data_IF_641995177818
#
_entry.id   IF_641995177818
#
_cell.length_a   1.000
_cell.length_b   1.000
_cell.length_c   1.000
_cell.angle_alpha   90.00
_cell.angle_beta   90.00
_cell.angle_gamma   90.00
#
_symmetry.space_group_name_H-M   'P 1'
#
loop_
_entity.id
_entity.type
_entity.pdbx_description
1 polymer ?
#
# COMPACT_ATOMS: atom_id res chain seq x y z
N UNK A 1 -8.84 -2.26 -17.99
CA UNK A 1 -7.20 -1.34 -17.53
C UNK A 1 -7.24 -0.52 -16.43
N UNK A 2 -6.07 0.09 -15.95
CA UNK A 2 -6.10 0.58 -14.44
C UNK A 2 -5.86 2.18 -14.86
N UNK A 3 -6.04 2.93 -14.15
CA UNK A 3 -5.87 4.44 -14.63
C UNK A 3 -4.11 4.46 -14.55
N UNK A 4 -3.93 5.67 -15.67
CA UNK A 4 -2.39 6.02 -15.92
C UNK A 4 -2.64 6.95 -14.82
N UNK A 5 -1.12 7.04 -14.62
CA UNK A 5 -0.27 8.12 -13.30
C UNK A 5 0.76 8.70 -13.79
N UNK A 6 0.95 9.76 -14.29
CA UNK A 6 2.28 10.29 -14.21
C UNK A 6 3.11 11.71 -13.15
N UNK A 7 2.04 11.86 -12.60
CA UNK A 7 2.34 12.75 -11.59
C UNK A 7 1.42 12.71 -9.83
N UNK A 8 1.49 13.97 -9.26
CA UNK A 8 0.94 14.09 -7.98
C UNK A 8 0.52 15.34 -8.30
N UNK A 9 -0.66 16.16 -7.59
CA UNK A 9 -1.21 17.11 -7.20
C UNK A 9 -1.38 17.44 -5.68
N UNK A 10 -1.17 18.72 -5.23
CA UNK A 10 -1.61 19.30 -4.36
C UNK A 10 -2.41 20.44 -4.14
N UNK A 11 -3.34 20.58 -3.09
CA UNK A 11 -4.12 21.58 -2.85
C UNK A 11 -3.94 21.73 -1.01
N UNK A 12 -3.82 23.36 -0.93
CA UNK A 12 -4.41 24.25 0.51
C UNK A 12 -4.55 25.50 0.16
N UNK A 13 -5.25 25.65 0.93
CA UNK A 13 -5.83 26.83 0.74
C UNK A 13 -6.24 27.66 -0.25
N UNK A 14 -7.03 27.08 -1.36
CA UNK A 14 -7.16 27.19 -2.56
C UNK A 14 -5.83 27.52 -3.60
N UNK A 15 -4.64 27.40 -3.52
CA UNK A 15 -3.68 27.47 -3.80
C UNK A 15 -3.25 25.80 -4.41
N UNK A 16 -2.84 25.66 -5.84
CA UNK A 16 -2.73 24.20 -6.51
C UNK A 16 -1.36 24.27 -6.90
N UNK A 17 -0.28 23.10 -6.78
CA UNK A 17 0.14 22.95 -7.30
C UNK A 17 0.44 21.42 -7.40
N UNK A 18 1.44 21.13 -8.79
CA UNK A 18 1.58 19.56 -9.19
C UNK A 18 2.77 19.44 -9.57
N UNK A 19 3.43 18.06 -9.36
CA UNK A 19 4.85 17.73 -10.57
C UNK A 19 4.47 16.71 -11.63
N UNK A 20 5.08 16.48 -12.46
CA UNK A 20 4.95 15.26 -13.60
C UNK A 20 6.37 14.41 -13.07
N UNK A 21 6.07 13.58 -12.98
CA UNK A 21 7.25 12.41 -12.96
C UNK A 21 7.74 12.12 -14.02
N UNK A 22 7.92 12.51 -15.13
CA UNK A 22 8.70 12.63 -16.31
C UNK A 22 9.80 13.77 -16.12
N UNK A 23 9.47 14.73 -15.33
CA UNK A 23 10.11 16.03 -14.76
C UNK A 23 11.35 15.08 -13.77
N UNK A 24 12.41 14.57 -14.37
CA UNK A 24 13.35 13.81 -12.87
C UNK A 24 14.81 14.13 -13.62
N UNK A 25 15.26 14.21 -12.84
CA UNK A 25 16.77 14.33 -13.11
C UNK A 25 17.49 13.00 -13.11
N UNK A 26 16.92 11.67 -12.82
CA UNK A 26 17.65 10.41 -13.23
C UNK A 26 16.86 9.64 -14.48
N UNK A 27 17.37 9.10 -15.25
CA UNK A 27 16.78 8.04 -15.73
C UNK A 27 15.88 6.95 -15.39
N UNK A 28 15.08 6.36 -16.05
CA UNK A 28 14.13 5.67 -15.74
C UNK A 28 12.71 5.60 -16.31
N UNK A 29 12.00 4.83 -15.77
CA UNK A 29 9.83 5.12 -16.07
C UNK A 29 9.54 6.50 -15.16
N UNK A 30 8.75 7.36 -15.86
CA UNK A 30 8.56 8.39 -15.52
C UNK A 30 6.70 8.34 -15.07
N UNK A 31 6.46 7.42 -15.35
CA UNK A 31 5.04 6.80 -15.20
C UNK A 31 4.89 5.37 -14.56
N UNK A 32 3.12 5.54 -14.05
CA UNK A 32 2.83 4.24 -13.34
C UNK A 32 1.21 3.96 -13.44
N UNK A 33 0.57 3.50 -12.57
CA UNK A 33 -0.49 3.53 -12.82
C UNK A 33 -1.40 3.62 -11.18
N UNK A 34 -2.41 3.95 -11.13
CA UNK A 34 -3.59 4.04 -10.22
C UNK A 34 -3.99 2.72 -10.16
N UNK A 35 -4.40 2.05 -9.20
CA UNK A 35 -4.92 0.50 -9.38
C UNK A 35 -5.62 0.25 -8.45
N UNK A 36 -6.65 -0.84 -8.50
CA UNK A 36 -7.59 -1.14 -7.30
C UNK A 36 -6.76 -2.63 -6.96
N UNK A 37 -6.44 -2.24 -5.74
CA UNK A 37 -5.01 -3.31 -4.88
C UNK A 37 -5.85 -4.87 -5.45
N UNK A 38 -7.19 -4.96 -5.17
CA UNK A 38 -7.80 -6.11 -4.98
C UNK A 38 -7.50 -7.13 -6.58
N UNK A 39 -8.01 -6.14 -7.63
CA UNK A 39 -7.73 -6.52 -8.68
C UNK A 39 -6.28 -6.92 -9.07
N UNK A 40 -4.96 -5.97 -9.30
CA UNK A 40 -3.78 -5.45 -9.03
C UNK A 40 -2.93 -6.63 -8.52
N UNK A 41 -3.13 -7.08 -7.49
CA UNK A 41 -2.49 -8.54 -6.62
C UNK A 41 -3.16 -9.61 -6.91
N UNK A 42 -4.40 -9.84 -7.18
CA UNK A 42 -5.15 -10.85 -7.55
C UNK A 42 -4.25 -11.23 -9.53
N UNK A 43 -3.65 -10.81 -10.00
CA UNK A 43 -3.07 -10.66 -11.62
C UNK A 43 -2.12 -10.98 -10.78
N UNK A 44 -1.22 -10.32 -10.12
CA UNK A 44 0.08 -10.46 -9.77
C UNK A 44 0.46 -11.79 -9.48
N UNK A 45 -0.20 -12.37 -7.84
CA UNK A 45 -0.05 -13.62 -7.44
C UNK A 45 -0.46 -14.61 -8.21
N UNK A 46 -1.48 -14.51 -9.46
CA UNK A 46 -2.14 -15.37 -10.35
C UNK A 46 -0.35 -15.70 -11.60
N UNK A 47 -0.31 -14.44 -12.00
CA UNK A 47 0.88 -14.61 -12.93
C UNK A 47 2.40 -15.17 -12.43
N UNK A 48 2.38 -14.91 -11.07
CA UNK A 48 3.74 -15.86 -10.56
C UNK A 48 3.49 -17.17 -10.60
N UNK A 49 1.98 -17.48 -10.11
CA UNK A 49 1.46 -18.80 -10.32
C UNK A 49 1.85 -19.55 -11.43
N UNK A 50 1.45 -19.10 -12.59
CA UNK A 50 1.52 -19.03 -14.03
C UNK A 50 2.85 -19.19 -14.32
N UNK A 51 3.90 -18.55 -13.38
CA UNK A 51 5.57 -18.46 -14.15
C UNK A 51 6.19 -19.32 -13.12
N UNK A 52 5.38 -20.49 -12.59
CA UNK A 52 6.20 -21.73 -11.76
C UNK A 52 6.20 -21.33 -10.13
N UNK A 53 6.24 -20.50 -9.79
CA UNK A 53 5.95 -20.01 -8.32
C UNK A 53 4.95 -20.85 -7.73
N UNK A 54 5.05 -21.44 -6.47
CA UNK A 54 4.07 -22.02 -5.78
C UNK A 54 3.31 -20.80 -4.86
N UNK A 55 1.98 -20.57 -5.36
CA UNK A 55 1.49 -19.66 -4.30
C UNK A 55 0.23 -20.62 -3.44
N UNK A 56 0.54 -20.40 -2.04
CA UNK A 56 0.12 -20.84 -0.99
C UNK A 56 -0.93 -20.00 0.06
N UNK A 57 -2.39 -20.33 -0.46
CA UNK A 57 -3.33 -19.27 0.24
C UNK A 57 -3.38 -19.87 1.91
N UNK A 58 -3.85 -18.73 2.59
CA UNK A 58 -4.42 -19.71 4.25
C UNK A 58 -3.24 -20.35 5.21
N UNK A 59 -2.51 -20.45 4.72
CA UNK A 59 -1.58 -20.86 5.10
C UNK A 59 -0.37 -19.47 6.03
N UNK A 60 -0.37 -20.65 7.82
CA UNK A 60 0.33 -19.52 8.33
C UNK A 60 1.98 -19.44 9.06
N UNK A 61 2.33 -18.75 8.89
CA UNK A 61 3.96 -19.19 9.10
C UNK A 61 4.15 -19.00 10.79
N UNK A 62 4.53 -19.78 11.15
CA UNK A 62 4.29 -20.09 13.02
C UNK A 62 5.86 -19.59 13.59
N UNK A 63 6.47 -19.89 13.07
CA UNK A 63 7.87 -19.45 13.23
C UNK A 63 9.21 -19.91 12.47
N UNK A 64 9.88 -19.07 12.44
CA UNK A 64 11.43 -19.10 11.46
C UNK A 64 12.81 -19.05 12.50
N UNK A 65 13.84 -20.38 11.85
CA UNK A 65 14.76 -20.29 12.02
C UNK A 65 16.05 -19.57 10.95
N UNK A 66 16.54 -18.81 11.45
CA UNK A 66 17.70 -18.25 10.70
C UNK A 66 19.11 -18.12 10.87
N UNK A 67 19.18 -19.02 11.80
CA UNK A 67 20.91 -19.36 12.22
C UNK A 67 21.41 -20.16 11.57
N UNK A 68 20.73 -21.11 10.78
CA UNK A 68 21.94 -21.87 9.77
C UNK A 68 22.05 -21.10 8.28
N UNK A 69 22.53 -22.18 7.60
CA UNK A 69 23.09 -21.42 6.09
C UNK A 69 21.64 -21.48 5.16
N UNK A 70 20.45 -21.93 5.86
CA UNK A 70 19.61 -21.59 5.22
C UNK A 70 18.22 -21.91 6.29
N UNK A 71 17.34 -20.80 5.78
CA UNK A 71 15.95 -20.51 6.75
C UNK A 71 15.43 -21.48 6.83
N UNK A 72 14.58 -22.18 7.63
CA UNK A 72 13.73 -23.10 8.11
C UNK A 72 12.41 -22.12 8.60
N UNK A 73 11.38 -22.71 7.94
CA UNK A 73 9.86 -21.73 8.25
C UNK A 73 8.72 -22.72 8.77
N UNK A 74 8.42 -22.70 9.57
CA UNK A 74 7.39 -23.99 9.86
C UNK A 74 6.32 -22.68 9.38
N UNK A 75 5.13 -24.05 8.87
CA UNK A 75 4.21 -23.50 8.21
C UNK A 75 3.02 -24.68 8.44
N UNK A 76 1.73 -23.57 9.04
CA UNK A 76 0.13 -24.60 9.16
C UNK A 76 -0.43 -24.51 8.23
N UNK A 77 -0.97 -25.41 7.39
CA UNK A 77 -2.16 -25.21 6.42
C UNK A 77 -3.08 -25.02 6.84
N UNK A 78 -4.45 -24.55 5.97
CA UNK A 78 -5.58 -24.38 6.45
C UNK A 78 -6.55 -25.82 6.93
N UNK A 79 -6.17 -27.11 6.83
CA UNK A 79 -6.22 -28.37 7.51
C UNK A 79 -5.94 -28.91 8.68
N UNK A 80 -4.32 -27.78 9.14
CA UNK A 80 -3.76 -27.86 10.73
C UNK A 80 -3.02 -28.74 10.62
N UNK A 81 -2.59 -29.24 9.36
CA UNK A 81 -1.28 -29.70 8.96
C UNK A 81 0.40 -28.77 9.46
N UNK A 82 1.00 -29.07 9.77
CA UNK A 82 2.43 -28.18 10.24
C UNK A 82 3.34 -28.74 9.10
N UNK A 83 4.17 -28.32 8.88
CA UNK A 83 5.15 -28.38 8.18
C UNK A 83 6.01 -27.34 7.64
N UNK A 84 7.49 -28.11 7.71
CA UNK A 84 8.78 -26.73 7.45
C UNK A 84 9.18 -26.71 5.90
N UNK A 85 9.48 -25.40 5.87
CA UNK A 85 9.91 -24.86 4.40
C UNK A 85 11.89 -24.70 4.79
N UNK A 86 12.35 -25.28 3.77
CA UNK A 86 14.03 -24.83 3.75
C UNK A 86 13.89 -23.93 2.53
N UNK A 87 14.20 -22.53 2.72
CA UNK A 87 14.82 -22.06 1.91
C UNK A 87 16.33 -21.48 1.59
N UNK A 88 16.43 -20.97 0.48
CA UNK A 88 17.82 -20.37 0.48
C UNK A 88 17.93 -19.02 0.35
N UNK A 89 16.67 -18.21 0.78
CA UNK A 89 16.70 -16.62 1.10
C UNK A 89 14.74 -16.59 1.32
N UNK A 90 14.84 -15.86 2.38
CA UNK A 90 13.43 -15.47 3.34
C UNK A 90 12.91 -14.52 3.44
N UNK A 91 11.72 -13.69 2.11
CA UNK A 91 11.25 -12.30 1.97
C UNK A 91 10.49 -11.92 3.00
N UNK A 92 10.58 -11.38 3.95
CA UNK A 92 9.17 -10.89 4.43
C UNK A 92 8.17 -9.73 3.81
N UNK A 93 7.52 -10.13 3.25
CA UNK A 93 5.97 -8.88 2.56
C UNK A 93 4.92 -9.08 3.68
N UNK A 94 4.69 -9.42 4.51
CA UNK A 94 3.72 -9.31 5.57
C UNK A 94 2.82 -7.90 5.82
N UNK A 95 3.63 -6.80 5.68
CA UNK A 95 3.23 -5.86 6.16
C UNK A 95 2.37 -5.31 7.33
N UNK A 96 1.50 -4.82 7.66
CA UNK A 96 1.06 -4.33 8.90
C UNK A 96 1.06 -5.61 9.54
N UNK A 97 1.15 -6.92 9.26
CA UNK A 97 1.69 -8.58 10.06
C UNK A 97 2.32 -8.12 10.56
N UNK A 98 4.11 -7.54 10.19
CA UNK A 98 5.30 -7.71 10.61
C UNK A 98 5.53 -8.73 11.66
N UNK A 99 5.35 -10.32 10.28
CA UNK A 99 5.88 -11.63 10.76
C UNK A 99 6.96 -11.92 11.08
N UNK A 100 8.03 -11.57 10.67
CA UNK A 100 9.43 -11.95 10.76
C UNK A 100 10.20 -10.82 11.93
N UNK A 101 9.47 -9.63 12.19
CA UNK A 101 9.81 -8.93 12.72
C UNK A 101 9.40 -9.25 14.83
N UNK A 102 8.26 -9.52 14.23
CA UNK A 102 7.32 -10.25 15.83
C UNK A 102 8.07 -11.56 15.93
N UNK A 103 8.68 -12.93 15.29
CA UNK A 103 9.00 -13.62 15.36
C UNK A 103 10.48 -13.85 15.84
N UNK A 104 11.12 -12.78 15.40
CA UNK A 104 12.66 -12.46 15.47
C UNK A 104 12.74 -11.34 17.11
N UNK A 105 11.83 -11.24 17.41
CA UNK A 105 12.19 -9.79 18.45
C UNK A 105 12.54 -8.46 17.69
N UNK A 106 12.23 -8.26 16.84
CA UNK A 106 13.16 -7.06 15.86
C UNK A 106 12.32 -5.76 16.29
N UNK A 107 11.22 -5.88 17.07
CA UNK A 107 10.44 -4.56 16.62
C UNK A 107 11.00 -3.59 17.85
N UNK A 108 11.07 -2.68 17.46
CA UNK A 108 11.52 -1.48 17.82
C UNK A 108 10.48 -0.32 18.39
N UNK A 109 9.88 0.46 19.15
CA UNK A 109 9.45 1.53 19.07
C UNK A 109 9.42 2.68 17.99
N UNK A 110 8.35 3.10 17.55
CA UNK A 110 8.81 4.33 16.43
C UNK A 110 8.84 5.75 17.21
N UNK A 111 9.87 6.54 17.38
CA UNK A 111 9.43 8.15 17.49
C UNK A 111 8.60 9.19 16.65
N UNK A 112 8.15 8.27 15.84
CA UNK A 112 7.33 9.47 14.93
C UNK A 112 5.61 8.88 15.61
N UNK A 113 4.73 10.22 15.32
CA UNK A 113 3.80 10.13 16.36
C UNK A 113 2.63 9.34 15.44
N UNK A 114 1.86 8.50 16.08
CA UNK A 114 0.54 7.44 15.76
C UNK A 114 -0.08 8.10 14.90
N UNK A 115 -0.13 7.59 13.14
CA UNK A 115 -1.23 8.15 12.55
C UNK A 115 -1.80 6.94 12.18
N UNK A 116 -3.10 7.33 11.86
CA UNK A 116 -4.58 6.36 11.47
C UNK A 116 -4.47 7.03 9.70
N UNK A 117 -5.30 6.35 8.96
CA UNK A 117 -5.79 6.52 7.91
C UNK A 117 -7.54 5.92 7.90
N UNK A 118 -8.27 6.83 7.40
CA UNK A 118 -9.79 6.47 7.00
C UNK A 118 -10.34 6.47 5.79
N UNK A 119 -10.30 5.18 5.14
CA UNK A 119 -10.73 5.52 3.59
C UNK A 119 -11.96 4.56 3.34
N UNK A 120 -12.34 5.11 1.73
CA UNK A 120 -13.21 4.30 1.53
C UNK A 120 -13.67 4.74 -0.36
N UNK A 121 -13.81 3.56 -0.98
CA UNK A 121 -14.14 3.78 -2.32
C UNK A 121 -15.87 4.28 -2.78
N UNK A 122 -15.91 5.37 -3.94
CA UNK A 122 -17.14 6.09 -3.94
C UNK A 122 -17.14 6.26 -5.47
N UNK A 123 -18.12 6.44 -5.96
CA UNK A 123 -18.79 6.03 -7.29
C UNK A 123 -17.99 7.95 -7.60
N UNK A 124 -17.01 8.32 -8.50
CA UNK A 124 -16.36 9.34 -9.08
C UNK A 124 -17.29 9.99 -9.55
N UNK A 125 -17.25 11.95 -8.95
CA UNK A 125 -18.20 12.50 -9.41
C UNK A 125 -17.36 13.91 -9.66
N UNK A 126 -15.97 13.65 -10.30
CA UNK A 126 -15.02 14.70 -10.44
C UNK A 126 -15.84 15.49 -11.71
N UNK A 127 -15.78 16.45 -11.52
CA UNK A 127 -16.25 17.52 -12.80
C UNK A 127 -14.89 17.28 -13.97
N UNK A 128 -15.30 17.34 -15.25
CA UNK A 128 -14.40 17.48 -16.09
C UNK A 128 -13.49 18.95 -15.84
N UNK A 129 -12.12 18.53 -16.18
CA UNK A 129 -11.06 20.13 -15.63
C UNK A 129 -11.08 20.95 -14.79
N UNK A 130 -11.70 20.16 -13.42
CA UNK A 130 -11.40 20.34 -12.29
C UNK A 130 -9.84 19.98 -11.29
N UNK A 131 -9.43 18.75 -11.52
CA UNK A 131 -7.79 18.69 -11.84
C UNK A 131 -7.53 17.51 -12.91
N UNK A 132 -6.11 16.74 -12.91
CA UNK A 132 -6.17 15.98 -14.20
C UNK A 132 -6.00 14.88 -13.63
N UNK A 133 -6.98 13.67 -13.81
CA UNK A 133 -7.18 12.54 -13.55
C UNK A 133 -5.76 11.56 -13.78
N UNK A 134 -4.41 11.97 -14.18
CA UNK A 134 -3.30 11.40 -14.33
C UNK A 134 -2.31 11.82 -12.98
N UNK A 135 -3.02 12.19 -12.12
CA UNK A 135 -2.69 12.53 -10.66
C UNK A 135 -3.61 11.87 -9.62
N UNK A 136 -2.70 11.83 -8.72
CA UNK A 136 -3.44 11.54 -7.52
C UNK A 136 -3.70 13.09 -6.86
N UNK A 137 -4.93 13.56 -6.07
CA UNK A 137 -4.94 14.90 -5.57
C UNK A 137 -4.88 14.84 -3.87
N UNK A 138 -3.56 15.74 -3.59
CA UNK A 138 -3.57 15.36 -1.62
C UNK A 138 -3.59 16.97 -1.43
N UNK A 139 -5.06 17.05 -0.54
CA UNK A 139 -5.51 18.09 -0.12
C UNK A 139 -5.03 18.10 1.51
N UNK A 140 -4.58 19.51 1.91
CA UNK A 140 -4.02 19.95 3.56
C UNK A 140 -5.00 20.29 3.70
N UNK A 141 -5.61 19.90 5.23
CA UNK A 141 -6.45 20.42 5.97
C UNK A 141 -5.92 21.78 6.40
N UNK A 142 -6.71 23.19 6.42
CA UNK A 142 -6.19 24.41 6.14
C UNK A 142 -6.09 24.77 7.40
N UNK A 143 -6.77 24.43 8.60
CA UNK A 143 -6.20 24.76 9.84
C UNK A 143 -5.29 23.25 10.51
N UNK A 144 -5.71 22.80 10.35
CA UNK A 144 -4.25 21.16 10.28
C UNK A 144 -3.63 20.73 9.61
N UNK A 145 -2.60 21.36 9.40
CA UNK A 145 -1.38 20.59 8.64
C UNK A 145 -0.56 19.32 8.85
N UNK A 146 -0.85 18.76 9.59
CA UNK A 146 -0.77 17.30 9.95
C UNK A 146 -1.26 16.22 9.55
N UNK A 147 -2.94 17.34 9.13
CA UNK A 147 -4.28 16.72 8.62
C UNK A 147 -4.25 16.56 7.13
N UNK A 148 -4.19 15.79 6.13
CA UNK A 148 -4.68 15.86 4.74
C UNK A 148 -5.03 14.56 4.17
N UNK A 149 -5.62 14.62 3.54
CA UNK A 149 -6.93 13.97 2.57
C UNK A 149 -5.82 13.62 0.99
N UNK A 150 -6.05 12.34 0.62
CA UNK A 150 -6.30 12.49 -0.83
C UNK A 150 -7.56 11.31 -1.66
N UNK A 151 -7.88 12.13 -3.01
CA UNK A 151 -8.67 11.45 -4.24
C UNK A 151 -7.63 11.00 -5.03
N UNK A 152 -8.02 9.86 -5.07
CA UNK A 152 -7.26 8.71 -6.06
C UNK A 152 -7.94 8.46 -7.17
N UNK A 153 -8.57 8.92 -8.45
CA UNK A 153 -9.59 8.50 -9.50
C UNK A 153 -8.66 7.19 -10.24
N UNK A 154 -9.71 6.10 -10.23
CA UNK A 154 -9.79 5.31 -11.11
C UNK A 154 -10.23 5.38 -12.37
N UNK A 155 -9.64 4.21 -13.31
CA UNK A 155 -10.37 4.20 -15.21
C UNK A 155 -12.00 3.34 -14.61
N UNK A 156 -12.37 2.77 -13.75
CA UNK A 156 -13.91 2.15 -13.76
C UNK A 156 -14.85 3.08 -13.18
N UNK A 157 -14.46 4.72 -12.85
CA UNK A 157 -15.64 5.72 -12.31
C UNK A 157 -15.56 5.54 -11.18
N UNK A 158 -14.59 4.98 -10.11
CA UNK A 158 -14.44 5.22 -8.58
C UNK A 158 -13.32 6.38 -9.00
N UNK A 159 -13.35 6.56 -7.20
CA UNK A 159 -12.14 7.06 -6.79
C UNK A 159 -12.24 6.48 -5.48
N UNK A 160 -10.80 6.39 -4.66
CA UNK A 160 -10.25 5.86 -3.38
C UNK A 160 -10.55 7.64 -2.66
N UNK A 161 -10.97 7.97 -1.54
CA UNK A 161 -10.59 9.04 -0.84
C UNK A 161 -10.74 8.33 0.30
N UNK A 162 -9.88 9.34 1.18
CA UNK A 162 -9.33 8.73 2.44
C UNK A 162 -8.55 9.98 3.38
N UNK A 163 -8.40 10.01 4.65
CA UNK A 163 -7.99 11.19 5.59
C UNK A 163 -6.90 10.36 6.15
N UNK A 164 -5.82 11.03 6.26
CA UNK A 164 -4.75 10.81 7.27
C UNK A 164 -4.46 11.85 8.36
N UNK A 165 -4.72 11.57 9.48
CA UNK A 165 -4.22 12.16 10.46
C UNK A 165 -3.41 11.19 11.96
N UNK A 166 -3.54 12.21 13.07
CA UNK A 166 -2.65 11.72 13.89
C UNK A 166 -3.99 10.83 14.71
N UNK A 167 -3.80 9.68 15.72
CA UNK A 167 -4.94 8.68 15.76
C UNK A 167 -5.43 9.78 16.66
N UNK A 168 -5.38 10.58 17.90
CA UNK A 168 -6.04 11.36 18.60
C UNK A 168 -7.04 12.34 17.75
N UNK A 169 -6.56 12.77 16.44
CA UNK A 169 -7.56 13.60 15.80
C UNK A 169 -8.15 12.77 14.97
N UNK A 170 -8.50 11.54 15.06
CA UNK A 170 -8.87 10.65 14.18
C UNK A 170 -10.04 10.53 15.02
N UNK A 171 -9.31 10.11 16.56
CA UNK A 171 -10.57 9.37 17.58
C UNK A 171 -11.70 10.74 18.06
N UNK A 172 -12.16 11.77 17.47
CA UNK A 172 -12.90 12.74 17.28
C UNK A 172 -14.30 12.44 16.76
N UNK A 173 -14.12 11.53 15.73
CA UNK A 173 -14.96 11.43 15.00
C UNK A 173 -15.10 9.96 14.42
N UNK A 174 -15.13 9.05 15.40
CA UNK A 174 -15.78 8.31 15.86
C UNK A 174 -17.14 8.07 16.33
#
# INVERSE_FOLDING_TARGET
GFQYKDGAAFAHHGKFSNFDFRAKFSPGWGTTYQVVRADFDSILASEAARMGATVRFQHEVLAVDVAGERPLVNVRAPDGEEYVVSAGFLLDASGFARILPRLLELERPSGFPVRGAIFTQVRDNIAAGTFDRNKILISVHPDHQDVWYWTIPFSNGYCSLGVVAEQAYLAQYE
#
